data_IF_255322858849
#
_entry.id   IF_255322858849
#
_cell.length_a   1.000
_cell.length_b   1.000
_cell.length_c   1.000
_cell.angle_alpha   90.00
_cell.angle_beta   90.00
_cell.angle_gamma   90.00
#
_symmetry.space_group_name_H-M   'P 1'
#
loop_
_entity.id
_entity.type
_entity.pdbx_description
1 polymer ?
#
# COMPACT_ATOMS: atom_id res chain seq x y z
N UNK A 1 44.17 7.27 -4.59
CA UNK A 1 44.14 8.31 -3.00
C UNK A 1 44.69 7.24 -2.11
N UNK A 2 45.92 7.00 -1.84
CA UNK A 2 46.22 5.53 -1.23
C UNK A 2 45.53 5.50 0.26
N UNK A 3 44.87 4.67 0.79
CA UNK A 3 44.87 4.96 2.50
C UNK A 3 45.16 4.49 2.67
N UNK A 4 46.32 5.13 3.58
CA UNK A 4 47.70 4.98 4.90
C UNK A 4 47.29 3.42 5.97
N UNK A 5 47.94 2.27 5.86
CA UNK A 5 47.86 1.68 6.67
C UNK A 5 47.88 2.05 7.29
N UNK A 6 47.00 2.20 8.74
CA UNK A 6 47.01 3.09 10.22
C UNK A 6 46.63 1.10 10.21
N UNK A 7 47.73 0.73 10.84
CA UNK A 7 47.95 -0.97 11.74
C UNK A 7 46.78 -1.08 12.58
N UNK A 8 46.13 -1.96 12.40
CA UNK A 8 44.79 -2.59 13.17
C UNK A 8 45.41 -3.50 14.15
N UNK A 9 46.17 -2.56 15.11
CA UNK A 9 46.81 -3.52 16.44
C UNK A 9 46.19 -3.06 17.67
N UNK A 10 44.55 -3.58 18.16
CA UNK A 10 44.29 -3.17 19.14
C UNK A 10 44.37 -4.09 20.27
N UNK A 11 45.27 -5.03 20.07
CA UNK A 11 45.43 -6.15 21.26
C UNK A 11 46.79 -5.94 21.66
N UNK A 12 47.13 -4.82 22.47
CA UNK A 12 48.43 -4.28 23.00
C UNK A 12 48.17 -3.58 24.50
N UNK A 13 48.37 -3.49 24.98
CA UNK A 13 48.70 -3.26 26.71
C UNK A 13 48.19 -1.29 26.50
N UNK A 14 47.29 -1.12 27.31
CA UNK A 14 47.12 0.65 26.96
C UNK A 14 48.22 1.47 26.94
N UNK A 15 47.84 2.69 26.08
CA UNK A 15 48.62 3.59 25.36
C UNK A 15 48.52 4.42 25.76
N UNK A 16 49.70 5.38 26.34
CA UNK A 16 49.35 6.94 26.43
C UNK A 16 49.38 7.91 25.66
N UNK A 17 49.35 7.46 23.73
CA UNK A 17 48.87 8.14 23.00
C UNK A 17 47.66 8.36 22.90
N UNK A 18 47.79 9.80 22.92
CA UNK A 18 46.30 10.67 22.62
C UNK A 18 46.19 10.72 20.87
N UNK A 19 44.85 10.11 20.71
CA UNK A 19 44.53 10.50 19.74
C UNK A 19 43.70 11.17 18.83
N UNK A 20 43.71 11.67 17.68
CA UNK A 20 43.20 12.87 17.59
C UNK A 20 41.72 12.60 17.32
N UNK A 21 40.61 13.39 17.83
CA UNK A 21 39.73 13.01 17.88
C UNK A 21 38.39 12.97 16.44
N UNK A 22 38.02 11.95 15.61
CA UNK A 22 37.47 12.40 14.50
C UNK A 22 36.08 12.83 14.39
N UNK A 23 35.58 13.83 13.98
CA UNK A 23 34.67 14.36 14.04
C UNK A 23 33.80 13.77 12.81
N UNK A 24 32.50 13.49 12.68
CA UNK A 24 31.60 12.76 11.78
C UNK A 24 31.08 14.20 10.98
N UNK A 25 31.18 14.19 9.40
CA UNK A 25 30.89 15.27 8.28
C UNK A 25 29.39 15.31 8.60
N UNK A 26 28.60 16.72 8.92
CA UNK A 26 27.11 16.66 9.11
C UNK A 26 26.99 16.51 7.44
N UNK A 27 25.66 15.97 7.48
CA UNK A 27 24.90 15.74 5.98
C UNK A 27 23.54 16.21 6.06
N UNK A 28 23.19 17.49 5.03
CA UNK A 28 21.88 17.56 5.10
C UNK A 28 20.78 16.83 4.59
N UNK A 29 20.22 16.35 5.72
CA UNK A 29 18.55 16.09 5.46
C UNK A 29 17.30 16.69 6.19
N UNK A 30 16.40 16.32 4.42
CA UNK A 30 15.14 17.30 4.69
C UNK A 30 14.03 16.01 4.93
N UNK A 31 13.19 15.71 5.80
CA UNK A 31 12.17 14.99 6.06
C UNK A 31 11.40 14.82 4.93
N UNK A 32 10.61 14.16 4.71
CA UNK A 32 9.37 14.29 3.84
C UNK A 32 8.07 13.40 4.83
N UNK A 33 7.25 14.73 5.01
CA UNK A 33 5.74 14.30 6.03
C UNK A 33 4.50 14.10 5.36
N UNK A 34 4.73 13.53 4.04
CA UNK A 34 3.23 13.07 3.45
C UNK A 34 2.59 12.43 3.99
N UNK A 35 2.87 11.46 4.75
CA UNK A 35 2.53 10.41 5.75
C UNK A 35 2.56 10.83 7.14
N UNK A 36 2.98 11.94 7.71
CA UNK A 36 2.62 12.32 8.87
C UNK A 36 0.91 12.20 9.38
N UNK A 37 0.47 11.32 10.17
CA UNK A 37 -1.07 12.06 10.42
C UNK A 37 -0.71 12.62 11.83
N UNK A 38 -2.00 13.12 11.62
CA UNK A 38 -2.26 14.54 12.66
C UNK A 38 -2.47 13.40 13.99
N UNK A 39 -2.36 14.30 15.04
CA UNK A 39 -2.54 13.72 16.76
C UNK A 39 -3.87 13.24 17.04
N UNK A 40 -4.48 13.64 16.59
CA UNK A 40 -5.88 14.24 16.98
C UNK A 40 -6.46 13.05 16.09
N UNK A 41 -6.98 12.31 16.13
CA UNK A 41 -7.89 11.15 14.82
C UNK A 41 -9.06 10.82 15.70
N UNK A 42 -9.68 11.14 14.06
CA UNK A 42 -11.19 10.54 14.21
C UNK A 42 -11.24 9.09 13.17
N UNK A 43 -12.13 8.54 14.05
CA UNK A 43 -12.23 6.86 13.78
C UNK A 43 -13.62 6.28 13.47
N UNK A 44 -14.33 7.96 13.25
CA UNK A 44 -16.23 7.33 13.02
C UNK A 44 -16.35 7.23 11.03
N UNK A 45 -14.93 7.57 10.71
CA UNK A 45 -15.12 7.36 9.05
C UNK A 45 -14.86 6.74 8.46
N UNK A 46 -15.96 5.89 7.47
CA UNK A 46 -15.93 4.79 6.92
C UNK A 46 -14.98 4.33 5.71
N UNK A 47 -14.16 3.38 5.32
CA UNK A 47 -13.62 3.35 4.35
C UNK A 47 -13.81 3.50 2.81
N UNK A 48 -15.26 3.51 2.55
CA UNK A 48 -15.96 4.15 1.40
C UNK A 48 -15.15 5.01 0.80
N UNK A 49 -15.28 6.28 1.30
CA UNK A 49 -14.59 7.28 1.07
C UNK A 49 -13.08 7.20 0.23
N UNK A 50 -12.31 6.91 0.89
CA UNK A 50 -11.66 6.45 0.64
C UNK A 50 -11.03 6.00 -0.87
N UNK A 51 -11.95 4.85 -1.38
CA UNK A 51 -11.84 4.44 -2.57
C UNK A 51 -12.34 5.27 -3.20
N UNK A 52 -13.58 6.32 -2.98
CA UNK A 52 -14.07 7.68 -4.23
C UNK A 52 -12.92 8.32 -3.82
N UNK A 53 -12.04 8.82 -2.99
CA UNK A 53 -11.24 9.51 -3.67
C UNK A 53 -10.30 9.36 -4.23
N UNK A 54 -9.59 7.98 -3.84
CA UNK A 54 -8.15 6.99 -4.97
C UNK A 54 -8.72 7.12 -6.35
N UNK A 55 -9.98 6.65 -6.65
CA UNK A 55 -10.51 6.57 -8.43
C UNK A 55 -10.50 8.22 -8.46
N UNK A 56 -11.31 8.98 -8.01
CA UNK A 56 -11.19 10.58 -8.26
C UNK A 56 -10.01 11.18 -8.59
N UNK A 57 -8.64 10.74 -7.85
CA UNK A 57 -7.27 11.25 -7.75
C UNK A 57 -6.88 10.69 -9.16
N UNK A 58 -7.30 9.29 -9.35
CA UNK A 58 -6.07 8.57 -10.41
C UNK A 58 -7.46 8.72 -12.11
N UNK A 59 -8.06 8.93 -11.86
CA UNK A 59 -8.91 8.65 -12.92
C UNK A 59 -8.81 9.79 -14.07
N UNK A 60 -8.14 10.53 -13.96
CA UNK A 60 -8.06 11.91 -14.52
C UNK A 60 -6.67 11.38 -15.67
N UNK A 61 -5.32 11.06 -14.79
CA UNK A 61 -4.65 10.56 -15.34
C UNK A 61 -4.28 9.50 -16.32
N UNK A 62 -5.46 8.41 -15.87
CA UNK A 62 -5.50 7.04 -16.47
C UNK A 62 -6.43 7.47 -17.24
N UNK A 63 -7.35 8.53 -17.39
CA UNK A 63 -7.86 8.72 -18.75
C UNK A 63 -7.06 9.70 -19.91
N UNK A 64 -6.28 10.43 -19.84
CA UNK A 64 -5.14 10.85 -20.57
C UNK A 64 -3.90 9.89 -21.06
N UNK A 65 -4.07 8.69 -20.34
CA UNK A 65 -2.71 7.79 -20.96
C UNK A 65 -3.87 7.00 -21.90
N UNK A 66 -5.05 6.42 -21.33
CA UNK A 66 -6.18 5.72 -21.75
C UNK A 66 -6.45 6.86 -23.24
N UNK A 67 -7.20 7.62 -23.65
CA UNK A 67 -7.21 8.92 -24.68
C UNK A 67 -5.77 8.42 -25.63
N UNK A 68 -4.98 8.40 -25.32
CA UNK A 68 -3.41 8.52 -26.08
C UNK A 68 -2.90 7.17 -26.93
N UNK A 69 -3.53 6.43 -26.11
CA UNK A 69 -3.22 4.94 -26.51
C UNK A 69 -4.17 4.25 -27.28
N UNK A 70 -5.73 4.87 -26.96
CA UNK A 70 -6.65 3.97 -27.50
C UNK A 70 -7.33 4.86 -28.61
N UNK A 71 -7.08 6.46 -28.49
CA UNK A 71 -7.81 7.46 -29.35
C UNK A 71 -7.46 6.72 -31.37
N UNK A 72 -8.83 6.57 -31.75
CA UNK A 72 -9.09 6.33 -33.31
C UNK A 72 -8.52 4.88 -33.31
N UNK A 73 -8.21 3.83 -32.11
CA UNK A 73 -8.13 2.46 -32.52
C UNK A 73 -9.39 2.07 -32.88
N UNK A 74 -8.75 0.91 -34.23
CA UNK A 74 -9.74 -0.49 -34.54
C UNK A 74 -9.55 -1.74 -34.47
N UNK A 75 -10.41 -2.27 -33.95
CA UNK A 75 -10.30 -3.54 -34.27
C UNK A 75 -11.16 -4.02 -35.21
N UNK A 76 -10.94 -4.82 -36.09
CA UNK A 76 -11.93 -5.70 -37.30
C UNK A 76 -13.03 -4.74 -37.79
N UNK A 77 -12.56 -3.40 -37.94
CA UNK A 77 -13.40 -2.35 -38.06
C UNK A 77 -14.51 -1.58 -37.38
N UNK A 78 -14.65 -2.15 -35.81
CA UNK A 78 -15.46 -1.25 -34.97
C UNK A 78 -14.08 -0.10 -34.50
N UNK A 79 -14.65 0.84 -33.70
CA UNK A 79 -13.80 1.90 -33.12
C UNK A 79 -13.65 1.77 -31.54
N UNK A 80 -13.09 1.55 -30.73
CA UNK A 80 -13.08 1.21 -29.21
C UNK A 80 -13.89 2.65 -28.90
N UNK A 81 -14.85 2.24 -27.89
CA UNK A 81 -15.61 3.18 -27.24
C UNK A 81 -15.37 3.45 -25.90
N UNK A 82 -15.27 4.51 -25.11
CA UNK A 82 -14.90 4.87 -23.69
C UNK A 82 -16.47 4.63 -23.00
N UNK A 83 -16.56 3.33 -21.88
CA UNK A 83 -17.75 3.13 -21.31
C UNK A 83 -16.93 4.09 -19.80
N UNK A 84 -18.40 4.42 -19.38
CA UNK A 84 -18.01 5.21 -18.10
C UNK A 84 -18.45 4.60 -17.07
N UNK A 85 -19.49 3.67 -17.17
CA UNK A 85 -19.65 3.13 -16.23
C UNK A 85 -19.96 1.29 -16.72
N UNK A 86 -19.09 0.58 -15.79
CA UNK A 86 -19.09 -0.85 -16.06
C UNK A 86 -20.40 -1.58 -16.17
N UNK A 87 -21.64 -1.44 -15.83
CA UNK A 87 -22.69 -1.72 -16.17
C UNK A 87 -23.17 -1.62 -17.37
N UNK A 88 -22.84 -0.46 -18.23
CA UNK A 88 -23.70 0.09 -19.55
C UNK A 88 -22.44 -0.67 -20.37
N UNK A 89 -21.91 -1.75 -20.45
CA UNK A 89 -20.60 -2.49 -21.40
C UNK A 89 -21.81 -3.70 -21.96
N UNK A 90 -21.50 -3.46 -23.79
CA UNK A 90 -22.89 -4.18 -24.28
C UNK A 90 -21.92 -5.32 -24.79
N UNK A 91 -22.09 -6.40 -25.15
CA UNK A 91 -21.77 -7.61 -25.46
C UNK A 91 -21.72 -7.48 -27.28
N UNK A 92 -19.96 -7.56 -27.41
CA UNK A 92 -20.40 -7.23 -29.02
C UNK A 92 -19.58 -5.94 -29.37
N UNK A 93 -19.44 -5.09 -28.75
CA UNK A 93 -19.18 -3.66 -28.92
C UNK A 93 -17.54 -3.35 -28.19
N UNK A 94 -16.40 -2.62 -28.87
CA UNK A 94 -15.65 -2.47 -28.35
C UNK A 94 -15.13 -1.82 -27.61
N UNK A 95 -15.07 -1.73 -26.04
CA UNK A 95 -14.55 -0.57 -25.31
C UNK A 95 -13.57 -0.82 -24.15
N UNK A 96 -13.38 0.25 -23.28
CA UNK A 96 -12.61 0.02 -22.24
C UNK A 96 -13.04 0.96 -21.18
N UNK A 97 -12.93 0.72 -20.21
CA UNK A 97 -13.30 1.01 -18.87
C UNK A 97 -12.27 1.55 -17.96
N UNK A 98 -12.23 2.52 -16.92
CA UNK A 98 -11.57 3.02 -15.92
C UNK A 98 -12.33 2.39 -14.78
N UNK A 99 -11.65 1.93 -13.63
CA UNK A 99 -12.20 1.79 -12.34
C UNK A 99 -11.06 1.02 -11.25
N UNK A 100 -11.59 0.46 -10.17
CA UNK A 100 -10.38 -0.29 -9.59
C UNK A 100 -10.63 -1.70 -9.61
N UNK A 101 -9.80 -2.24 -9.51
CA UNK A 101 -9.81 -3.58 -9.52
C UNK A 101 -9.84 -4.56 -7.83
N UNK A 102 -10.94 -5.14 -8.21
CA UNK A 102 -11.19 -6.03 -6.46
C UNK A 102 -10.82 -7.55 -6.45
N UNK A 103 -9.98 -8.04 -6.26
CA UNK A 103 -9.22 -9.14 -6.25
C UNK A 103 -9.76 -9.63 -5.16
N UNK A 104 -10.46 -11.10 -5.51
CA UNK A 104 -11.22 -12.13 -4.23
C UNK A 104 -10.75 -13.30 -3.99
N UNK A 105 -10.10 -13.77 -2.97
CA UNK A 105 -9.00 -14.51 -3.10
C UNK A 105 -9.41 -15.45 -1.66
N UNK A 106 -9.37 -17.35 -2.39
CA UNK A 106 -9.60 -17.90 -1.34
C UNK A 106 -8.74 -18.08 0.22
N UNK A 107 -7.71 -17.82 0.24
CA UNK A 107 -7.17 -17.57 1.25
C UNK A 107 -7.31 -16.30 1.93
N UNK A 108 -8.17 -15.32 2.12
CA UNK A 108 -7.34 -14.46 2.43
C UNK A 108 -8.43 -14.19 3.67
N UNK A 109 -8.33 -13.53 4.82
CA UNK A 109 -8.63 -14.22 6.09
C UNK A 109 -9.38 -13.35 6.28
N UNK A 110 -10.79 -13.81 6.68
CA UNK A 110 -11.95 -13.15 6.70
C UNK A 110 -12.65 -13.33 8.97
N UNK A 111 -12.44 -11.93 8.78
CA UNK A 111 -13.06 -11.75 10.23
C UNK A 111 -14.29 -12.38 10.70
N UNK A 112 -14.89 -11.97 10.10
CA UNK A 112 -16.53 -13.06 10.25
C UNK A 112 -16.68 -14.33 10.97
N UNK A 113 -15.66 -15.05 9.72
CA UNK A 113 -15.41 -16.80 9.56
C UNK A 113 -14.52 -16.64 11.30
N UNK A 114 -13.48 -16.37 11.18
CA UNK A 114 -12.67 -16.20 12.56
C UNK A 114 -13.96 -16.39 14.13
N UNK A 115 -14.65 -15.08 13.75
CA UNK A 115 -15.56 -15.07 15.17
C UNK A 115 -16.29 -15.97 14.78
N UNK A 116 -17.04 -16.48 14.06
CA UNK A 116 -18.07 -17.20 13.95
C UNK A 116 -17.12 -18.75 14.52
N UNK A 117 -16.17 -19.25 14.30
CA UNK A 117 -15.19 -20.61 14.89
C UNK A 117 -14.88 -20.25 16.41
N UNK A 118 -14.57 -19.25 16.95
CA UNK A 118 -14.90 -18.49 18.46
C UNK A 118 -16.11 -18.59 19.11
N UNK A 119 -17.43 -18.21 18.67
CA UNK A 119 -18.14 -18.19 19.08
C UNK A 119 -18.92 -19.70 19.51
N UNK A 120 -18.72 -20.39 18.58
CA UNK A 120 -19.04 -22.05 18.83
C UNK A 120 -18.25 -22.41 19.42
N UNK A 121 -16.80 -21.91 20.15
CA UNK A 121 -16.08 -22.69 21.26
C UNK A 121 -16.57 -21.88 22.92
N UNK A 122 -16.91 -20.70 22.95
CA UNK A 122 -17.66 -20.92 23.97
C UNK A 122 -19.26 -20.54 24.51
N UNK A 123 -19.97 -21.66 23.34
CA UNK A 123 -21.45 -22.23 23.70
C UNK A 123 -21.61 -23.39 24.21
N UNK A 124 -20.05 -24.14 24.53
CA UNK A 124 -20.11 -25.47 25.03
C UNK A 124 -19.25 -25.23 26.51
N UNK A 125 -20.12 -24.78 27.63
CA UNK A 125 -19.67 -25.17 28.91
C UNK A 125 -21.27 -25.89 29.58
N UNK A 126 -21.38 -26.83 29.55
CA UNK A 126 -22.94 -27.70 30.14
C UNK A 126 -22.75 -27.24 31.74
N UNK A 127 -23.21 -26.42 32.03
CA UNK A 127 -23.71 -25.92 33.06
C UNK A 127 -23.65 -26.94 33.99
N UNK A 128 -22.69 -27.70 34.92
CA UNK A 128 -22.55 -28.37 35.96
C UNK A 128 -23.69 -27.77 37.40
N UNK A 129 -24.90 -28.32 37.02
CA UNK A 129 -25.90 -28.17 38.05
C UNK A 129 -25.00 -28.73 39.71
N UNK A 130 -24.69 -28.04 40.56
CA UNK A 130 -24.27 -28.31 41.83
C UNK A 130 -25.74 -28.27 42.94
N UNK A 131 -25.80 -29.44 43.31
CA UNK A 131 -27.19 -29.21 44.26
C UNK A 131 -28.53 -29.34 43.81
#
# INVERSE_FOLDING_TARGET
MAVSEEDGDFLRAPSDQKYAALERASTTYKPHESYALEKEKQYQQQFGDMYFFRLAKLKPAVEKIALDAWDDFQIAGETVQKVERVLDVRQGRLCWVIGTIYMEMPLKPNILDDISKDVGRFSVMPLSRAD
#
